data_IF_505948043480
#
_entry.id   IF_505948043480
#
_cell.length_a   1.000
_cell.length_b   1.000
_cell.length_c   1.000
_cell.angle_alpha   90.00
_cell.angle_beta   90.00
_cell.angle_gamma   90.00
#
_symmetry.space_group_name_H-M   'P 1'
#
loop_
_entity.id
_entity.type
_entity.pdbx_description
1 polymer ?
#
# COMPACT_ATOMS: atom_id res chain seq x y z
N UNK A 1 -47.23 -30.13 -42.06
CA UNK A 1 -46.48 -30.18 -40.95
C UNK A 1 -45.54 -29.60 -40.95
N UNK A 2 -45.30 -28.93 -39.61
CA UNK A 2 -44.33 -26.99 -39.64
C UNK A 2 -42.77 -27.81 -39.14
N UNK A 3 -41.96 -28.48 -39.64
CA UNK A 3 -40.77 -28.33 -39.35
C UNK A 3 -40.06 -27.33 -38.60
N UNK A 4 -40.43 -27.04 -37.34
CA UNK A 4 -39.15 -25.93 -36.36
C UNK A 4 -38.17 -26.31 -35.97
N UNK A 5 -37.13 -25.27 -36.73
CA UNK A 5 -35.90 -25.35 -36.88
C UNK A 5 -35.55 -24.56 -35.05
N UNK A 6 -34.65 -25.59 -34.17
CA UNK A 6 -34.02 -24.78 -32.98
C UNK A 6 -32.65 -24.29 -33.80
N UNK A 7 -32.39 -23.18 -33.82
CA UNK A 7 -30.72 -22.55 -33.61
C UNK A 7 -30.83 -22.61 -32.17
N UNK A 8 -29.61 -23.56 -31.75
CA UNK A 8 -29.01 -23.33 -30.68
C UNK A 8 -28.00 -22.43 -30.88
N UNK A 9 -27.72 -20.62 -30.38
CA UNK A 9 -26.96 -20.16 -30.33
C UNK A 9 -25.99 -20.52 -28.98
N UNK A 10 -24.71 -20.80 -29.00
CA UNK A 10 -23.68 -20.74 -28.11
C UNK A 10 -22.84 -19.70 -27.92
N UNK A 11 -23.09 -18.53 -27.06
CA UNK A 11 -21.98 -17.99 -26.71
C UNK A 11 -20.95 -18.27 -26.11
N UNK A 12 -19.93 -18.40 -26.88
CA UNK A 12 -18.35 -18.90 -26.01
C UNK A 12 -18.13 -17.09 -25.60
N UNK A 13 -18.26 -17.01 -24.52
CA UNK A 13 -17.97 -16.06 -23.78
C UNK A 13 -16.35 -16.18 -23.42
N UNK A 14 -15.18 -15.79 -24.18
CA UNK A 14 -13.61 -16.06 -24.07
C UNK A 14 -13.17 -14.86 -22.89
N UNK A 15 -13.57 -15.85 -21.51
CA UNK A 15 -12.97 -14.67 -20.35
C UNK A 15 -11.56 -14.92 -20.64
N UNK A 16 -11.21 -13.49 -21.15
CA UNK A 16 -9.50 -13.25 -20.95
C UNK A 16 -8.79 -13.04 -19.38
N UNK A 17 -8.75 -14.03 -19.03
CA UNK A 17 -7.79 -14.24 -18.02
C UNK A 17 -6.44 -13.18 -17.92
N UNK A 18 -6.38 -12.19 -18.42
CA UNK A 18 -5.26 -11.35 -17.93
C UNK A 18 -4.80 -12.38 -16.39
N UNK A 19 -3.56 -12.46 -17.02
CA UNK A 19 -2.46 -13.05 -15.48
C UNK A 19 -2.03 -11.77 -14.73
N UNK A 20 -3.09 -11.21 -13.63
CA UNK A 20 -3.06 -10.48 -12.96
C UNK A 20 -1.86 -10.65 -11.89
N UNK A 21 -0.86 -10.59 -12.04
CA UNK A 21 0.52 -10.60 -10.72
C UNK A 21 0.63 -9.65 -10.18
N UNK A 22 0.81 -9.91 -8.89
CA UNK A 22 1.44 -8.68 -7.99
C UNK A 22 2.61 -8.63 -8.65
N UNK A 23 2.33 -6.93 -7.95
CA UNK A 23 3.37 -5.84 -8.19
C UNK A 23 4.22 -5.39 -7.29
N UNK A 24 5.52 -5.33 -6.81
CA UNK A 24 6.69 -4.88 -6.38
C UNK A 24 7.02 -3.77 -6.69
N UNK A 25 7.15 -3.05 -5.27
CA UNK A 25 7.31 -1.62 -5.61
C UNK A 25 8.46 -1.10 -4.76
N UNK A 26 9.97 -0.52 -4.95
CA UNK A 26 10.56 0.28 -3.96
C UNK A 26 10.93 1.72 -4.08
N UNK A 27 11.12 2.19 -3.09
CA UNK A 27 10.97 3.67 -3.05
C UNK A 27 11.90 4.45 -2.17
N UNK A 28 11.64 5.55 -2.31
CA UNK A 28 12.94 6.61 -1.05
C UNK A 28 12.10 7.87 -0.60
N UNK A 29 12.02 8.27 0.55
CA UNK A 29 11.53 9.58 0.99
C UNK A 29 12.34 10.82 0.28
N UNK A 30 12.14 11.72 0.09
CA UNK A 30 12.43 12.57 -0.39
C UNK A 30 13.06 13.91 0.45
N UNK A 31 12.31 13.94 1.77
CA UNK A 31 12.05 14.74 3.25
C UNK A 31 12.59 13.99 4.46
N UNK A 32 13.20 12.30 4.04
CA UNK A 32 13.21 11.16 4.94
C UNK A 32 14.87 11.55 5.71
N UNK A 33 15.41 11.55 6.70
CA UNK A 33 16.35 11.43 6.81
C UNK A 33 17.24 10.48 6.63
N UNK A 34 18.47 10.54 6.10
CA UNK A 34 19.60 9.27 5.88
C UNK A 34 19.13 8.44 4.81
N UNK A 35 18.22 9.08 3.90
CA UNK A 35 18.11 8.04 2.30
C UNK A 35 17.12 6.87 3.12
N UNK A 36 16.06 6.99 3.95
CA UNK A 36 15.04 6.13 4.26
C UNK A 36 14.26 5.73 3.03
N UNK A 37 13.93 4.33 3.05
CA UNK A 37 13.54 3.67 1.96
C UNK A 37 11.90 3.16 2.49
N UNK A 38 11.16 2.91 1.47
CA UNK A 38 9.71 1.92 1.88
C UNK A 38 10.30 0.75 0.73
N UNK A 39 9.18 -0.05 0.68
CA UNK A 39 8.39 -1.31 -0.01
C UNK A 39 7.43 -1.39 -0.07
N UNK A 40 6.81 -2.12 -1.13
CA UNK A 40 4.96 -2.54 -0.69
C UNK A 40 5.33 -3.47 -2.08
N UNK A 41 4.15 -4.16 -2.06
CA UNK A 41 2.99 -5.20 -3.19
C UNK A 41 1.99 -4.71 -3.18
N UNK A 42 1.50 -4.43 -4.33
CA UNK A 42 0.42 -4.26 -5.23
C UNK A 42 -1.00 -5.47 -5.64
N UNK A 43 -1.69 -5.76 -4.83
CA UNK A 43 -2.31 -7.03 -5.39
C UNK A 43 -2.74 -7.36 -6.91
N UNK A 44 -2.61 -8.41 -6.89
CA UNK A 44 -2.73 -8.98 -8.80
C UNK A 44 -3.99 -7.99 -8.83
N UNK A 45 -5.30 -7.72 -8.09
CA UNK A 45 -6.03 -7.11 -9.14
C UNK A 45 -6.26 -5.88 -8.51
N UNK A 46 -5.25 -5.18 -8.15
CA UNK A 46 -4.84 -3.67 -7.89
C UNK A 46 -5.66 -3.10 -6.91
N UNK A 47 -6.58 -4.03 -5.91
CA UNK A 47 -7.22 -3.20 -4.86
C UNK A 47 -6.63 -3.23 -3.59
N UNK A 48 -5.44 -3.64 -3.22
CA UNK A 48 -4.75 -3.99 -1.83
C UNK A 48 -3.31 -3.28 -2.01
N UNK A 49 -2.80 -2.97 -1.10
CA UNK A 49 -0.93 -2.65 -0.83
C UNK A 49 -1.44 -2.97 0.26
N UNK A 50 -0.38 -4.09 0.41
CA UNK A 50 0.26 -5.17 1.32
C UNK A 50 1.39 -5.13 1.72
N UNK A 51 2.30 -5.55 2.53
CA UNK A 51 3.78 -5.65 2.62
C UNK A 51 4.04 -4.26 2.67
N UNK A 52 3.22 -3.25 3.14
CA UNK A 52 4.10 -1.77 3.29
C UNK A 52 5.05 -1.86 4.49
N UNK A 53 6.40 -1.35 4.13
CA UNK A 53 7.66 -1.43 5.23
C UNK A 53 8.06 -0.18 4.45
N UNK A 54 8.10 0.49 5.68
CA UNK A 54 9.23 1.71 6.15
C UNK A 54 10.62 1.53 6.74
N UNK A 55 11.42 1.57 6.20
CA UNK A 55 13.17 1.27 6.58
C UNK A 55 13.56 3.20 6.42
N UNK A 56 14.15 3.40 7.76
CA UNK A 56 14.53 4.47 8.20
C UNK A 56 14.67 5.11 9.36
N UNK A 57 14.12 6.66 9.50
CA UNK A 57 14.99 6.71 10.86
C UNK A 57 13.83 7.57 11.56
N UNK A 58 13.08 7.71 12.57
CA UNK A 58 12.57 8.69 13.40
C UNK A 58 12.53 9.02 14.81
N UNK A 59 11.90 9.93 15.54
CA UNK A 59 12.31 10.68 16.47
C UNK A 59 11.06 9.90 17.30
N UNK A 60 11.99 9.41 18.75
CA UNK A 60 11.18 8.86 19.88
C UNK A 60 11.80 9.58 20.97
N UNK A 61 11.38 9.62 22.36
CA UNK A 61 11.48 10.26 23.60
C UNK A 61 12.54 11.37 23.37
N UNK A 62 12.71 12.13 22.34
CA UNK A 62 13.81 13.05 22.03
C UNK A 62 15.48 12.71 21.18
N UNK A 63 15.25 11.24 21.25
CA UNK A 63 16.21 10.59 20.40
C UNK A 63 15.96 10.88 18.58
N UNK A 64 16.66 10.31 17.63
CA UNK A 64 16.50 10.05 16.63
C UNK A 64 16.83 8.10 16.38
N UNK A 65 16.45 7.40 16.13
CA UNK A 65 16.53 5.88 16.13
C UNK A 65 16.07 5.55 14.57
N UNK A 66 16.77 4.47 14.21
CA UNK A 66 16.43 3.62 13.09
C UNK A 66 15.57 2.69 13.28
N UNK A 67 14.85 2.64 12.40
CA UNK A 67 13.53 1.48 12.41
C UNK A 67 13.33 0.71 11.59
N UNK A 68 13.23 -0.42 11.08
CA UNK A 68 12.16 -1.43 10.23
C UNK A 68 10.91 -1.73 10.23
N UNK A 69 9.94 -0.97 10.20
CA UNK A 69 8.43 -1.39 10.25
C UNK A 69 7.47 -1.19 8.78
N UNK A 70 6.11 -1.46 9.60
CA UNK A 70 4.92 -1.78 8.67
C UNK A 70 3.62 -2.59 9.36
N UNK A 71 2.31 -2.49 9.09
CA UNK A 71 1.33 -2.91 9.68
C UNK A 71 1.34 -4.45 8.91
N UNK A 72 0.90 -5.20 10.02
CA UNK A 72 0.22 -6.22 9.55
C UNK A 72 -1.03 -5.95 8.57
N UNK A 73 -2.28 -5.46 8.34
CA UNK A 73 -3.11 -5.17 7.42
C UNK A 73 -2.55 -4.42 6.21
N UNK A 74 -3.18 -4.60 5.11
CA UNK A 74 -3.08 -4.08 4.11
C UNK A 74 -4.19 -2.80 3.25
N UNK A 75 -3.44 -2.07 3.49
CA UNK A 75 -4.40 -0.32 2.26
C UNK A 75 -5.23 -0.93 1.73
N UNK A 76 -6.62 -0.25 1.89
CA UNK A 76 -7.08 -0.13 0.37
C UNK A 76 -6.73 1.09 -0.72
N UNK A 77 -6.75 0.47 -2.30
CA UNK A 77 -6.55 0.88 -3.30
C UNK A 77 -7.94 0.85 -4.17
N UNK A 78 -8.38 2.27 -3.98
CA UNK A 78 -9.36 2.46 -4.98
C UNK A 78 -9.23 3.62 -6.08
N UNK A 79 -9.48 2.95 -7.35
CA UNK A 79 -9.04 3.81 -8.51
C UNK A 79 -7.28 4.50 -8.60
N UNK A 80 -6.28 3.62 -8.15
CA UNK A 80 -5.67 3.76 -7.84
C UNK A 80 -4.99 4.71 -7.10
N UNK A 81 -5.82 5.11 -6.10
CA UNK A 81 -5.31 5.78 -4.81
C UNK A 81 -5.56 5.14 -3.47
N UNK A 82 -4.14 5.71 -2.66
CA UNK A 82 -4.19 5.01 -1.52
C UNK A 82 -4.76 6.20 -0.81
N UNK A 83 -5.74 5.78 0.48
CA UNK A 83 -5.93 6.73 1.80
C UNK A 83 -6.51 5.95 2.73
N UNK A 84 -5.58 6.02 3.78
CA UNK A 84 -5.86 4.90 5.12
C UNK A 84 -4.85 5.01 5.89
N UNK A 85 -5.25 5.01 7.35
CA UNK A 85 -4.92 4.94 8.59
C UNK A 85 -4.62 3.65 8.96
N UNK A 86 -4.33 2.60 9.59
CA UNK A 86 -3.64 1.29 10.05
C UNK A 86 -3.31 2.00 11.77
N UNK A 87 -3.83 1.25 12.51
CA UNK A 87 -3.25 0.96 14.02
C UNK A 87 -3.14 -0.45 14.04
N UNK A 88 -1.86 -0.53 14.55
CA UNK A 88 -1.35 -1.68 14.91
C UNK A 88 -0.58 -2.05 16.72
N UNK A 89 -1.46 -2.92 17.20
CA UNK A 89 -2.46 -3.81 16.87
C UNK A 89 -3.41 -2.50 17.41
N UNK A 90 -4.87 -2.84 16.75
CA UNK A 90 -5.89 -1.92 16.40
C UNK A 90 -6.43 -1.52 17.79
N UNK A 91 -6.19 -2.42 18.88
CA UNK A 91 -6.50 -2.20 20.55
C UNK A 91 -5.71 -1.65 21.63
N UNK A 92 -4.64 -1.51 20.49
CA UNK A 92 -3.59 -0.79 21.33
C UNK A 92 -3.21 0.35 22.25
N UNK A 93 -4.74 1.18 21.36
CA UNK A 93 -4.39 2.85 22.33
C UNK A 93 -3.17 3.58 22.20
N UNK A 94 -2.40 4.18 23.33
CA UNK A 94 -1.12 5.34 23.37
C UNK A 94 -0.06 4.22 22.27
N UNK A 95 -0.09 2.76 22.71
CA UNK A 95 1.24 1.92 22.43
C UNK A 95 1.06 1.73 20.86
N UNK A 96 0.44 1.50 20.45
CA UNK A 96 -0.21 1.28 19.08
C UNK A 96 0.59 2.15 18.05
N UNK A 97 1.25 1.38 17.04
CA UNK A 97 1.77 2.05 16.14
C UNK A 97 0.61 2.81 14.75
N UNK A 98 0.38 4.00 14.72
CA UNK A 98 -0.20 4.63 13.78
C UNK A 98 0.57 4.66 12.12
N UNK A 99 -0.35 4.40 11.52
CA UNK A 99 0.36 4.24 10.20
C UNK A 99 -0.69 4.78 9.12
N UNK A 100 -0.16 6.31 8.89
CA UNK A 100 -0.86 6.83 7.77
C UNK A 100 -0.37 7.31 6.39
N UNK A 101 -0.94 6.79 5.32
CA UNK A 101 -0.90 5.83 4.15
C UNK A 101 -1.52 7.06 2.95
N UNK A 102 -1.02 8.29 2.31
CA UNK A 102 -1.84 8.88 1.28
C UNK A 102 -0.97 8.69 0.05
N UNK A 103 -1.21 8.00 -1.20
CA UNK A 103 -0.65 8.68 -2.57
C UNK A 103 -1.57 8.11 -3.78
N UNK A 104 -0.80 7.66 -4.61
CA UNK A 104 -1.42 7.28 -5.88
C UNK A 104 -0.62 6.49 -6.87
N UNK A 105 -1.19 5.65 -7.52
CA UNK A 105 -0.38 4.78 -8.10
C UNK A 105 -0.87 4.70 -9.55
N UNK A 106 0.06 5.15 -10.80
CA UNK A 106 -0.24 5.30 -11.81
C UNK A 106 1.24 4.18 -12.83
N UNK A 107 0.03 3.47 -13.20
CA UNK A 107 1.01 2.07 -14.01
C UNK A 107 2.80 1.25 -12.84
N UNK A 108 3.89 2.33 -12.97
CA UNK A 108 4.59 1.49 -12.68
C UNK A 108 5.69 2.62 -11.81
N UNK A 109 4.65 3.64 -11.52
CA UNK A 109 4.91 4.68 -10.53
C UNK A 109 4.00 4.83 -9.52
N UNK A 110 4.52 5.15 -8.18
CA UNK A 110 3.84 5.76 -7.05
C UNK A 110 4.23 6.47 -6.20
N UNK A 111 3.33 7.38 -5.97
CA UNK A 111 4.31 8.91 -5.04
C UNK A 111 2.66 8.94 -4.25
N UNK A 112 3.28 9.93 -3.17
CA UNK A 112 2.37 9.94 -1.90
C UNK A 112 3.06 10.65 -0.75
N UNK A 113 2.16 10.43 0.56
CA UNK A 113 2.95 10.30 2.23
C UNK A 113 2.16 9.35 2.57
N UNK A 114 3.34 9.65 3.68
CA UNK A 114 3.37 8.87 4.91
C UNK A 114 3.69 9.30 6.27
N UNK A 115 2.88 8.67 7.21
CA UNK A 115 3.24 9.51 8.72
C UNK A 115 3.44 8.10 9.41
N UNK A 116 4.48 7.26 9.99
CA UNK A 116 4.65 6.68 11.18
C UNK A 116 4.42 7.29 12.89
N UNK A 117 4.27 7.04 13.76
CA UNK A 117 4.07 7.82 15.50
C UNK A 117 3.37 6.32 16.29
N UNK A 118 3.76 6.74 17.36
CA UNK A 118 3.34 6.27 18.57
C UNK A 118 3.09 7.31 19.25
N UNK A 119 1.86 7.47 19.63
CA UNK A 119 1.72 8.70 20.50
C UNK A 119 2.28 8.40 22.44
N UNK A 120 1.90 6.96 22.67
CA UNK A 120 2.57 7.05 24.04
C UNK A 120 4.02 6.90 24.55
N UNK A 121 4.38 7.16 23.30
CA UNK A 121 6.12 6.98 23.10
C UNK A 121 6.39 8.42 22.46
N UNK A 122 5.87 9.56 22.68
CA UNK A 122 6.41 10.49 21.80
C UNK A 122 7.18 10.36 20.33
N UNK A 123 6.24 9.20 19.62
CA UNK A 123 7.33 8.82 18.25
C UNK A 123 7.02 9.23 17.21
N UNK A 124 7.39 9.61 16.42
CA UNK A 124 7.04 10.31 14.84
C UNK A 124 7.91 10.62 13.87
N UNK A 125 7.24 9.76 12.53
CA UNK A 125 8.67 10.17 11.97
C UNK A 125 8.08 12.07 10.63
N UNK A 126 7.11 11.97 11.71
CA UNK A 126 6.72 13.36 10.76
C UNK A 126 5.98 13.10 9.25
N UNK A 127 5.29 14.09 8.71
CA UNK A 127 5.11 13.67 7.16
C UNK A 127 5.92 13.75 6.17
N UNK A 128 6.51 12.49 5.99
CA UNK A 128 7.15 11.99 4.80
C UNK A 128 6.71 11.76 3.36
N UNK A 129 7.31 12.66 2.53
CA UNK A 129 6.99 12.73 1.09
C UNK A 129 7.77 11.10 0.60
N UNK A 130 7.02 10.61 -0.33
CA UNK A 130 7.75 9.67 -1.52
C UNK A 130 7.09 9.27 -2.27
N UNK A 131 8.37 8.65 -3.26
CA UNK A 131 8.35 7.79 -4.43
C UNK A 131 8.75 6.99 -4.78
N UNK A 132 8.16 5.66 -5.26
CA UNK A 132 8.14 4.55 -5.58
C UNK A 132 8.08 3.76 -7.03
N UNK A 133 9.03 2.70 -7.65
CA UNK A 133 9.44 2.18 -8.74
C UNK A 133 8.54 0.80 -8.99
N UNK A 134 7.64 0.04 -9.93
CA UNK A 134 7.69 -1.33 -9.75
C UNK A 134 9.29 -1.59 -10.45
N UNK A 135 9.59 -2.62 -9.56
CA UNK A 135 10.74 -3.82 -9.35
C UNK A 135 10.42 -5.51 -10.47
#
# INVERSE_FOLDING_TARGET
MKHFKIYLVLILISISFSAFSQKKFAGTFSNGYKGAKLSFTLSADGKQLQNFTFDGFWRCGGSTEHIKAGPEKSFPVVNGKIQGVILDPENGGASAFRFDLEGTINGKQANGTFRMSITGLSCDTYKLNWTAVAI
#
